data_IF_791143879813
#
_entry.id   IF_791143879813
#
_cell.length_a   1.000
_cell.length_b   1.000
_cell.length_c   1.000
_cell.angle_alpha   90.00
_cell.angle_beta   90.00
_cell.angle_gamma   90.00
#
_symmetry.space_group_name_H-M   'P 1'
#
loop_
_entity.id
_entity.type
_entity.pdbx_description
1 polymer ?
#
# COMPACT_ATOMS: atom_id res chain seq x y z
N UNK A 1 -16.21 6.91 20.43
CA UNK A 1 -15.17 6.35 20.73
C UNK A 1 -14.69 5.15 21.31
N UNK A 2 -14.18 4.28 20.21
CA UNK A 2 -14.96 3.03 21.09
C UNK A 2 -13.91 2.43 21.66
N UNK A 3 -14.52 1.06 22.33
CA UNK A 3 -13.26 0.65 23.88
C UNK A 3 -12.16 -0.15 23.33
N UNK A 4 -12.01 -0.25 21.48
CA UNK A 4 -11.15 -0.89 21.47
C UNK A 4 -10.22 -0.47 21.53
N UNK A 5 -10.40 1.00 20.81
CA UNK A 5 -8.95 2.02 20.90
C UNK A 5 -8.49 2.65 22.16
N UNK A 6 -9.13 2.50 23.55
CA UNK A 6 -8.68 2.67 24.61
C UNK A 6 -7.99 1.53 25.18
N UNK A 7 -8.53 0.35 24.96
CA UNK A 7 -7.48 -0.87 24.79
C UNK A 7 -6.38 -1.31 24.60
N UNK A 8 -6.44 -1.02 23.19
CA UNK A 8 -4.82 -0.86 22.30
C UNK A 8 -4.38 0.46 22.79
N UNK A 9 -4.56 1.30 23.64
CA UNK A 9 -3.95 2.59 23.80
C UNK A 9 -3.29 1.80 25.19
N UNK A 10 -3.50 1.30 26.23
CA UNK A 10 -3.31 0.96 27.13
C UNK A 10 -2.36 -0.65 27.24
N UNK A 11 -2.81 -1.25 26.22
CA UNK A 11 -1.33 -2.65 25.67
C UNK A 11 0.07 -2.03 25.78
N UNK A 12 -0.16 -0.81 24.79
CA UNK A 12 0.88 -0.38 24.05
C UNK A 12 1.74 0.56 25.50
N UNK A 13 1.34 1.18 26.32
CA UNK A 13 1.43 1.55 27.28
C UNK A 13 2.07 0.39 28.19
N UNK A 14 1.48 -0.40 28.41
CA UNK A 14 2.00 -1.61 29.17
C UNK A 14 3.15 -2.40 28.87
N UNK A 15 3.26 -2.62 27.40
CA UNK A 15 4.21 -2.89 26.54
C UNK A 15 6.07 -1.74 26.55
N UNK A 16 5.79 -0.78 26.42
CA UNK A 16 6.45 -0.09 26.75
C UNK A 16 7.11 0.18 28.45
N UNK A 17 6.45 -0.43 29.41
CA UNK A 17 6.87 -0.29 30.56
C UNK A 17 7.75 -1.63 30.56
N UNK A 18 7.31 -2.53 30.15
CA UNK A 18 8.46 -3.95 29.83
C UNK A 18 9.57 -3.80 29.07
N UNK A 19 9.43 -3.14 28.24
CA UNK A 19 10.78 -2.55 27.53
C UNK A 19 11.78 -1.88 28.48
N UNK A 20 11.09 -1.16 29.04
CA UNK A 20 11.95 0.18 29.94
C UNK A 20 12.11 -0.54 31.19
N UNK A 21 11.76 -1.66 31.50
CA UNK A 21 12.44 -2.74 32.90
C UNK A 21 13.01 -3.56 32.58
N UNK A 22 13.03 -4.10 31.12
CA UNK A 22 14.30 -4.77 30.55
C UNK A 22 15.42 -4.57 29.88
N UNK A 23 15.37 -3.17 29.96
CA UNK A 23 16.80 -2.33 29.77
C UNK A 23 16.91 -2.20 28.07
N UNK A 24 15.72 -2.31 27.52
CA UNK A 24 15.85 -2.46 25.95
C UNK A 24 15.71 -0.64 25.50
N UNK A 25 16.22 -0.37 24.62
CA UNK A 25 16.36 1.02 24.30
C UNK A 25 14.80 1.65 23.76
N UNK A 26 13.72 1.60 24.42
CA UNK A 26 12.56 2.17 24.44
C UNK A 26 13.17 3.59 23.52
N UNK A 27 12.97 3.28 22.15
CA UNK A 27 13.22 4.49 21.06
C UNK A 27 12.28 5.38 21.63
N UNK A 28 12.91 6.99 22.06
CA UNK A 28 12.04 7.91 22.74
C UNK A 28 10.95 8.04 21.73
N UNK A 29 9.44 8.11 22.12
CA UNK A 29 8.46 8.33 21.30
C UNK A 29 8.20 9.55 20.67
N UNK A 30 9.43 10.53 20.42
CA UNK A 30 9.23 11.60 20.42
C UNK A 30 10.78 11.51 19.18
N UNK A 31 11.41 10.35 18.89
CA UNK A 31 12.68 10.25 18.30
C UNK A 31 11.59 9.32 17.36
N UNK A 32 11.07 8.28 17.59
CA UNK A 32 10.08 7.78 16.88
C UNK A 32 8.71 8.50 16.18
N UNK A 33 8.55 9.65 16.76
CA UNK A 33 7.85 10.60 16.83
C UNK A 33 8.22 11.91 16.24
N UNK A 34 9.11 11.77 15.05
CA UNK A 34 8.10 12.93 14.09
C UNK A 34 7.42 11.92 12.98
N UNK A 35 5.73 12.04 13.69
CA UNK A 35 4.61 11.45 12.39
C UNK A 35 4.54 12.56 11.68
N UNK A 36 5.13 13.77 11.33
CA UNK A 36 5.68 14.39 10.38
C UNK A 36 7.21 13.99 9.49
N UNK A 37 6.66 12.38 9.48
CA UNK A 37 7.56 11.97 8.38
C UNK A 37 7.14 12.20 6.97
N UNK A 38 8.18 12.01 6.02
CA UNK A 38 7.74 12.50 4.60
C UNK A 38 5.86 11.61 4.03
N UNK A 39 4.69 12.51 3.62
CA UNK A 39 4.01 11.39 2.91
C UNK A 39 4.39 11.31 1.96
N UNK A 40 3.86 10.17 1.21
CA UNK A 40 3.79 9.24 0.35
C UNK A 40 2.42 8.47 -0.29
N UNK A 41 2.30 9.14 -1.49
CA UNK A 41 1.00 8.26 -1.94
C UNK A 41 1.29 7.10 -2.31
N UNK A 42 2.57 6.64 -2.74
CA UNK A 42 3.56 5.15 -3.25
C UNK A 42 4.19 4.63 -2.53
N UNK A 43 4.32 3.83 -2.19
CA UNK A 43 5.48 3.33 -1.28
C UNK A 43 6.04 1.56 -2.18
N UNK A 44 7.70 1.09 -1.82
CA UNK A 44 8.11 -0.01 -2.43
C UNK A 44 7.55 -0.88 -0.93
N UNK A 45 6.69 -1.91 -1.17
CA UNK A 45 5.96 -2.99 -0.29
C UNK A 45 6.31 -4.13 -1.13
N UNK A 46 6.68 -5.24 -0.07
CA UNK A 46 6.65 -6.75 0.09
C UNK A 46 4.60 -7.45 0.63
N UNK A 47 3.83 -8.15 0.26
CA UNK A 47 2.88 -8.99 0.62
C UNK A 47 3.76 -10.08 0.91
N UNK A 48 3.83 -10.24 2.38
CA UNK A 48 4.30 -11.64 3.42
C UNK A 48 3.49 -12.33 3.93
N UNK A 49 3.74 -13.85 3.93
CA UNK A 49 3.15 -14.47 4.58
C UNK A 49 3.49 -16.15 4.61
N UNK A 50 2.40 -16.89 5.34
CA UNK A 50 3.04 -17.97 5.67
C UNK A 50 1.73 -18.83 4.88
N UNK A 51 2.22 -19.97 4.18
CA UNK A 51 1.59 -20.66 3.27
C UNK A 51 0.00 -21.36 4.29
N UNK A 52 -1.04 -20.83 3.43
CA UNK A 52 -2.53 -21.11 3.84
C UNK A 52 -2.55 -19.62 5.02
N UNK A 53 -1.86 -18.67 5.06
CA UNK A 53 -2.26 -17.48 5.67
C UNK A 53 -2.55 -16.21 5.37
N UNK A 54 -3.54 -15.09 5.97
CA UNK A 54 -3.51 -14.04 5.04
C UNK A 54 -1.68 -13.56 4.63
N UNK A 55 -1.81 -12.32 3.72
CA UNK A 55 -0.43 -11.83 3.64
C UNK A 55 -0.51 -10.28 4.10
N UNK A 56 0.75 -9.97 4.57
CA UNK A 56 0.95 -8.68 5.26
C UNK A 56 1.43 -7.86 4.54
N UNK A 57 1.47 -6.52 4.34
CA UNK A 57 2.15 -5.64 3.71
C UNK A 57 3.70 -5.06 5.19
N UNK A 58 4.72 -4.65 3.98
CA UNK A 58 5.82 -4.83 4.67
C UNK A 58 6.83 -3.80 3.61
N UNK A 59 7.17 -2.41 4.15
CA UNK A 59 8.25 -2.01 3.45
C UNK A 59 9.53 -2.75 3.10
N UNK A 60 9.34 -2.22 1.47
CA UNK A 60 10.37 -3.39 1.47
C UNK A 60 11.89 -3.16 2.03
N UNK A 61 12.53 -1.70 2.80
CA UNK A 61 13.81 -1.72 3.50
C UNK A 61 13.42 -1.96 4.54
N UNK A 62 12.55 -2.37 5.03
CA UNK A 62 12.45 -3.32 6.60
C UNK A 62 12.79 -4.87 6.71
N UNK A 63 14.00 -5.11 6.65
CA UNK A 63 14.38 -6.80 6.61
C UNK A 63 14.25 -7.63 7.78
N UNK A 64 13.63 -6.91 9.07
CA UNK A 64 13.73 -7.79 10.40
C UNK A 64 12.44 -8.35 10.29
N UNK A 65 11.57 -8.22 9.52
CA UNK A 65 10.54 -9.09 9.04
C UNK A 65 10.59 -10.39 8.56
N UNK A 66 12.15 -10.72 7.81
CA UNK A 66 12.12 -12.16 7.31
C UNK A 66 12.74 -12.61 8.43
N UNK A 67 12.94 -12.89 9.26
CA UNK A 67 13.69 -13.26 10.25
C UNK A 67 12.66 -14.25 11.44
N UNK A 68 11.50 -12.97 11.44
CA UNK A 68 10.58 -12.92 12.38
C UNK A 68 9.21 -13.70 11.94
N UNK A 69 9.23 -13.87 10.49
CA UNK A 69 7.84 -14.71 10.06
C UNK A 69 8.30 -15.85 9.18
N UNK A 70 9.06 -16.22 9.14
CA UNK A 70 9.83 -17.44 8.16
C UNK A 70 8.98 -17.66 6.89
N UNK A 71 9.20 -16.17 6.13
CA UNK A 71 8.31 -16.30 5.20
C UNK A 71 8.16 -17.63 4.09
N UNK A 72 7.43 -18.35 3.86
CA UNK A 72 7.12 -18.95 2.86
C UNK A 72 6.77 -18.26 1.62
N UNK A 73 5.81 -17.20 1.44
CA UNK A 73 5.34 -16.15 0.31
C UNK A 73 6.14 -15.31 0.64
N UNK A 74 6.45 -14.60 -0.76
CA UNK A 74 6.35 -13.24 -1.19
C UNK A 74 6.74 -12.97 -2.16
N UNK A 75 5.85 -12.04 -2.11
CA UNK A 75 5.47 -10.91 -3.36
C UNK A 75 5.76 -9.17 -3.13
N UNK A 76 6.71 -9.42 -4.40
CA UNK A 76 7.35 -7.78 -4.42
C UNK A 76 6.65 -6.90 -5.15
N UNK A 77 6.35 -5.60 -4.59
CA UNK A 77 5.39 -4.17 -5.30
C UNK A 77 5.35 -3.36 -4.99
N UNK A 78 4.45 -2.48 -5.65
CA UNK A 78 3.82 -1.41 -4.83
C UNK A 78 2.68 -0.85 -4.53
N UNK A 79 2.49 -0.33 -3.41
CA UNK A 79 1.73 0.08 -2.89
C UNK A 79 0.98 1.69 -3.11
N UNK A 80 0.15 1.40 -3.43
CA UNK A 80 -0.63 2.99 -3.77
C UNK A 80 -1.62 3.17 -2.62
N UNK A 81 -1.79 4.37 -2.33
CA UNK A 81 -3.28 5.01 -0.87
C UNK A 81 -4.26 5.00 -1.74
N UNK A 82 -5.28 4.24 -1.25
CA UNK A 82 -6.74 4.74 -1.30
C UNK A 82 -7.32 5.93 -0.98
N UNK A 83 -6.65 6.86 -0.42
CA UNK A 83 -7.63 8.24 0.36
C UNK A 83 -6.28 8.96 0.70
N UNK A 84 -5.82 8.48 1.77
CA UNK A 84 -4.68 9.05 2.79
C UNK A 84 -3.29 8.91 2.19
N UNK A 85 -2.44 9.98 2.65
CA UNK A 85 -1.16 9.71 1.79
C UNK A 85 -0.44 8.63 3.00
N UNK A 86 0.65 7.65 3.08
CA UNK A 86 1.67 7.03 4.05
C UNK A 86 2.49 7.63 4.95
N UNK A 87 2.60 7.63 5.56
CA UNK A 87 3.78 7.95 6.38
C UNK A 87 4.91 6.65 5.54
N UNK A 88 5.94 7.30 4.93
CA UNK A 88 7.11 6.36 4.83
C UNK A 88 7.41 5.26 5.82
N UNK A 89 7.56 4.09 5.23
CA UNK A 89 8.19 3.00 5.93
C UNK A 89 7.00 2.42 7.10
N UNK A 90 5.57 2.84 6.92
CA UNK A 90 4.68 2.35 7.79
C UNK A 90 3.81 1.15 6.67
N UNK A 91 3.89 0.34 7.96
CA UNK A 91 3.53 -1.27 7.17
C UNK A 91 2.06 -1.19 7.45
N UNK A 92 0.75 -0.34 8.66
CA UNK A 92 -0.31 -0.66 8.76
C UNK A 92 -1.11 -0.26 7.88
N UNK A 93 -1.39 0.20 6.28
CA UNK A 93 -1.64 1.12 5.29
C UNK A 93 -2.73 0.43 5.06
N UNK A 94 -3.49 1.56 4.04
CA UNK A 94 -4.88 0.58 2.90
C UNK A 94 -4.60 1.63 2.00
N UNK A 95 -4.86 0.41 0.38
CA UNK A 95 -4.98 1.00 -0.36
C UNK A 95 -4.55 -0.31 -1.67
N UNK A 96 -4.23 -0.07 -2.66
CA UNK A 96 -4.06 -0.88 -3.25
C UNK A 96 -2.64 -1.44 -4.18
N UNK A 97 -2.04 -2.76 -3.77
CA UNK A 97 -1.13 -3.37 -3.74
C UNK A 97 -1.09 -3.99 -5.57
N UNK A 98 0.47 -3.46 -6.45
CA UNK A 98 1.03 -3.71 -7.81
C UNK A 98 1.27 -4.44 -7.43
N UNK A 99 1.80 -6.07 -7.82
CA UNK A 99 2.79 -7.16 -7.88
C UNK A 99 4.07 -6.78 -9.45
N UNK A 100 4.99 -6.68 -8.71
CA UNK A 100 6.29 -6.61 -10.30
C UNK A 100 6.12 -7.73 -10.78
N UNK A 101 5.94 -8.90 -10.83
CA UNK A 101 6.45 -9.86 -11.31
C UNK A 101 5.27 -10.30 -12.64
N UNK A 102 4.18 -9.59 -12.44
CA UNK A 102 2.39 -10.36 -13.26
C UNK A 102 2.08 -8.43 -12.90
N UNK A 103 2.14 -7.75 -12.94
CA UNK A 103 1.35 -6.47 -12.73
C UNK A 103 -0.31 -6.45 -12.27
N UNK A 104 -0.27 -7.90 -11.30
CA UNK A 104 -2.08 -8.15 -10.80
C UNK A 104 -1.74 -7.21 -9.67
N UNK A 105 -2.99 -6.83 -9.20
CA UNK A 105 -3.75 -5.91 -8.46
C UNK A 105 -4.11 -6.79 -7.26
N UNK A 106 -4.09 -6.30 -5.95
CA UNK A 106 -4.64 -7.10 -4.55
C UNK A 106 -5.25 -5.13 -3.93
N UNK A 107 -6.05 -5.33 -3.33
CA UNK A 107 -6.55 -4.57 -1.82
C UNK A 107 -5.56 -5.13 -0.80
N UNK A 108 -5.19 -3.90 0.13
CA UNK A 108 -4.56 -4.06 1.18
C UNK A 108 -5.34 -2.95 2.17
N UNK A 109 -6.05 -3.49 3.40
CA UNK A 109 -6.70 -2.95 4.08
C UNK A 109 -6.25 -3.07 5.20
N UNK A 110 -5.38 -1.85 5.93
CA UNK A 110 -4.86 -2.12 7.42
C UNK A 110 -3.71 -3.18 7.48
N UNK A 111 -2.84 -3.00 6.25
CA UNK A 111 -1.85 -3.82 5.90
C UNK A 111 -2.39 -5.20 5.95
N UNK A 112 -3.18 -5.79 5.81
CA UNK A 112 -3.55 -7.17 5.18
C UNK A 112 -3.95 -7.26 3.69
N UNK A 113 -3.64 -8.09 3.06
CA UNK A 113 -3.61 -8.01 2.12
C UNK A 113 -5.33 -8.77 1.71
N UNK A 114 -5.89 -8.18 1.48
CA UNK A 114 -8.13 -9.17 1.12
C UNK A 114 -7.64 -10.36 0.14
N UNK A 115 -8.92 -11.28 1.22
CA UNK A 115 -8.28 -12.63 0.58
C UNK A 115 -10.34 -12.84 0.22
N UNK A 116 -9.92 -13.49 -1.15
CA UNK A 116 -11.11 -14.43 -2.07
C UNK A 116 -10.91 -15.63 -1.57
N UNK A 117 -11.84 -16.84 -1.83
CA UNK A 117 -12.08 -18.24 -2.18
C UNK A 117 -10.90 -19.00 -1.56
N UNK A 118 -9.66 -18.77 -2.66
CA UNK A 118 -8.60 -19.33 -3.03
C UNK A 118 -7.37 -18.81 -2.62
N UNK A 119 -7.45 -17.71 -1.59
CA UNK A 119 -6.42 -16.83 -1.20
C UNK A 119 -6.62 -15.49 -1.56
N UNK A 120 -5.29 -14.51 -1.58
CA UNK A 120 -5.47 -13.29 -2.21
C UNK A 120 -6.09 -13.08 -3.33
N UNK A 121 -7.04 -11.94 -3.38
CA UNK A 121 -7.99 -11.77 -4.43
C UNK A 121 -7.21 -10.56 -5.25
N UNK A 122 -6.95 -11.39 -6.37
CA UNK A 122 -5.63 -10.50 -7.22
C UNK A 122 -6.72 -10.07 -8.50
N UNK A 123 -6.15 -8.89 -9.03
CA UNK A 123 -7.16 -8.72 -10.12
C UNK A 123 -6.48 -7.74 -10.78
N UNK A 124 -6.86 -8.36 -12.23
CA UNK A 124 -5.95 -7.44 -13.84
C UNK A 124 -5.58 -6.67 -14.05
N UNK A 125 -6.77 -5.11 -13.69
CA UNK A 125 -6.79 -4.20 -13.18
C UNK A 125 -7.29 -3.23 -12.07
N UNK A 126 -7.07 -2.38 -12.01
CA UNK A 126 -7.41 -1.24 -10.67
C UNK A 126 -8.96 -1.23 -11.55
N UNK A 127 -9.53 -1.09 -12.36
CA UNK A 127 -10.43 -1.24 -12.97
C UNK A 127 -11.73 -2.08 -12.42
N UNK A 128 -11.42 -2.98 -11.77
CA UNK A 128 -12.37 -4.25 -11.49
C UNK A 128 -12.03 -4.04 -9.67
N UNK A 129 -11.79 -2.60 -9.53
CA UNK A 129 -12.45 -2.45 -8.08
C UNK A 129 -13.56 -1.36 -8.11
N UNK A 130 -15.39 -1.93 -7.85
CA UNK A 130 -15.90 -1.04 -8.01
C UNK A 130 -15.75 0.87 -7.39
N UNK A 131 -15.18 0.83 -6.37
CA UNK A 131 -15.05 1.77 -5.45
C UNK A 131 -13.42 2.24 -6.54
N UNK A 132 -12.83 2.27 -7.06
CA UNK A 132 -12.00 3.11 -7.74
C UNK A 132 -12.42 3.45 -9.46
N UNK A 133 -13.20 2.73 -9.55
CA UNK A 133 -14.51 3.27 -10.77
C UNK A 133 -15.61 4.64 -10.20
N UNK A 134 -16.10 4.18 -9.02
CA UNK A 134 -16.95 5.02 -8.46
C UNK A 134 -16.10 6.66 -8.63
N UNK A 135 -14.82 6.31 -7.55
CA UNK A 135 -14.15 7.63 -7.27
C UNK A 135 -13.48 8.28 -8.71
N UNK A 136 -12.92 7.27 -10.21
CA UNK A 136 -12.89 7.86 -10.90
C UNK A 136 -13.90 8.64 -11.64
N UNK A 137 -15.16 7.80 -11.92
CA UNK A 137 -16.20 8.89 -12.53
C UNK A 137 -16.52 9.94 -11.85
N UNK A 138 -16.71 10.11 -10.33
CA UNK A 138 -16.55 11.26 -9.83
C UNK A 138 -15.65 12.15 -9.83
N UNK A 139 -14.43 12.45 -10.05
CA UNK A 139 -13.50 13.05 -10.85
C UNK A 139 -13.94 13.08 -11.73
N UNK A 140 -14.48 12.79 -13.15
CA UNK A 140 -14.61 13.01 -14.46
C UNK A 140 -15.99 13.85 -14.57
N UNK A 141 -16.39 13.80 -13.24
CA UNK A 141 -17.59 15.16 -13.21
C UNK A 141 -17.09 16.57 -13.62
N UNK A 142 -16.08 16.49 -12.61
CA UNK A 142 -15.26 17.80 -12.64
C UNK A 142 -14.35 18.62 -13.97
N UNK A 143 -14.48 19.29 -14.45
CA UNK A 143 -14.13 19.71 -16.09
C UNK A 143 -12.73 19.45 -15.90
N UNK A 144 -12.06 20.22 -14.56
CA UNK A 144 -10.77 20.39 -14.66
C UNK A 144 -10.22 18.95 -14.46
N UNK A 145 -10.26 17.92 -13.87
CA UNK A 145 -9.66 16.69 -13.77
C UNK A 145 -10.00 16.20 -14.83
N UNK A 146 -11.74 15.89 -15.65
CA UNK A 146 -11.71 15.37 -17.26
C UNK A 146 -10.39 15.78 -18.22
N UNK A 147 -10.61 17.69 -18.37
CA UNK A 147 -9.10 18.23 -19.18
C UNK A 147 -8.34 17.56 -19.31
N UNK A 148 -7.88 17.52 -18.02
CA UNK A 148 -6.29 16.74 -16.92
C UNK A 148 -6.40 15.11 -18.17
N UNK A 149 -7.18 14.50 -17.62
CA UNK A 149 -7.30 12.98 -18.24
C UNK A 149 -7.35 13.36 -19.75
N UNK A 150 -8.24 13.76 -20.59
CA UNK A 150 -7.70 13.82 -21.89
C UNK A 150 -6.62 14.55 -22.25
N UNK A 151 -6.12 15.64 -22.30
CA UNK A 151 -5.07 15.73 -22.44
C UNK A 151 -3.77 14.74 -22.50
N UNK A 152 -3.62 14.25 -21.40
CA UNK A 152 -3.03 12.89 -21.00
C UNK A 152 -3.00 11.52 -21.97
N UNK A 153 -4.74 11.61 -22.27
CA UNK A 153 -4.97 10.44 -23.20
C UNK A 153 -4.44 10.81 -24.70
N UNK A 154 -4.89 11.87 -24.76
CA UNK A 154 -4.32 12.96 -26.29
C UNK A 154 -2.64 12.38 -26.76
N UNK A 155 -1.98 12.69 -25.47
CA UNK A 155 -0.35 12.87 -25.19
C UNK A 155 -0.06 11.66 -26.01
N UNK A 156 -0.41 10.38 -25.03
CA UNK A 156 -0.18 8.99 -25.16
C UNK A 156 -0.16 8.63 -26.54
N UNK A 157 -1.72 8.90 -26.98
CA UNK A 157 -1.74 8.84 -28.54
C UNK A 157 -0.88 9.11 -29.58
N UNK A 158 -0.60 10.23 -29.23
CA UNK A 158 0.58 11.36 -29.98
C UNK A 158 1.66 10.51 -30.29
N UNK A 159 2.68 9.93 -29.22
CA UNK A 159 3.66 9.33 -28.30
C UNK A 159 3.41 8.18 -29.00
N UNK A 160 2.48 6.93 -28.92
CA UNK A 160 2.54 5.91 -29.41
C UNK A 160 2.21 6.01 -31.01
N UNK A 161 1.74 6.76 -31.72
CA UNK A 161 1.23 7.03 -32.67
C UNK A 161 2.69 7.69 -33.55
N UNK A 162 3.66 8.73 -33.06
CA UNK A 162 4.46 8.72 -33.60
C UNK A 162 5.80 7.72 -33.77
N UNK A 163 5.88 6.88 -32.42
CA UNK A 163 6.63 5.38 -32.60
C UNK A 163 6.06 4.60 -33.87
N UNK A 164 5.06 4.14 -34.22
CA UNK A 164 4.61 3.43 -35.32
C UNK A 164 4.67 3.85 -36.63
N UNK A 165 4.78 5.18 -36.61
CA UNK A 165 5.09 5.78 -38.56
C UNK A 165 6.69 5.86 -37.92
N UNK A 166 7.65 5.87 -37.35
CA UNK A 166 8.90 6.19 -37.32
C UNK A 166 9.84 4.63 -37.97
N UNK A 167 8.91 3.90 -37.40
CA UNK A 167 9.43 2.04 -37.61
C UNK A 167 9.15 1.85 -39.02
N UNK A 168 8.50 2.60 -39.97
CA UNK A 168 7.95 2.40 -41.97
C UNK A 168 8.52 2.87 -42.58
N UNK A 169 9.57 3.73 -42.21
CA UNK A 169 10.31 4.32 -42.92
C UNK A 169 12.09 3.90 -42.51
#
# INVERSE_FOLDING_TARGET
MSDVAADALARIEELRRRMEEEGEPVADAAAAGSLAGELVLEQRMRLVGRSGSALYAVPVDEDWMHDALSDEESVTGTLYASDEPFPVGAAAVTGYFQADGDGLWARVAAGRAEEGADGVEWKEGLEEFPEVVSQFMECMAVPEYRHAAERAALQRLASDGWFSRARRA
#
